data_IF_223722506349
#
_entry.id   IF_223722506349
#
_cell.length_a   1.000
_cell.length_b   1.000
_cell.length_c   1.000
_cell.angle_alpha   90.00
_cell.angle_beta   90.00
_cell.angle_gamma   90.00
#
_symmetry.space_group_name_H-M   'P 1'
#
loop_
_entity.id
_entity.type
_entity.pdbx_description
1 polymer ?
#
# COMPACT_ATOMS: atom_id res chain seq x y z
N UNK A 1 -34.73 1.28 -10.13
CA UNK A 1 -33.21 1.51 -9.88
C UNK A 1 -32.77 0.47 -11.80
N UNK A 2 -32.15 0.90 -12.43
CA UNK A 2 -31.69 0.18 -13.60
C UNK A 2 -30.94 -0.83 -13.21
N UNK A 3 -31.40 -2.40 -12.92
CA UNK A 3 -30.69 -3.52 -13.37
C UNK A 3 -29.59 -4.07 -14.48
N UNK A 4 -28.63 -3.00 -14.88
CA UNK A 4 -27.75 -2.96 -16.20
C UNK A 4 -27.07 -3.72 -15.16
N UNK A 5 -27.15 -5.13 -15.20
CA UNK A 5 -26.13 -6.13 -15.40
C UNK A 5 -25.30 -6.95 -16.76
N UNK A 6 -24.36 -7.05 -16.90
CA UNK A 6 -23.73 -7.72 -17.71
C UNK A 6 -22.63 -9.22 -17.29
N UNK A 7 -22.85 -9.79 -17.98
CA UNK A 7 -21.80 -11.08 -17.88
C UNK A 7 -20.45 -11.07 -18.37
N UNK A 8 -19.62 -10.82 -18.19
CA UNK A 8 -17.98 -10.73 -18.29
C UNK A 8 -17.19 -12.53 -18.88
N UNK A 9 -17.13 -13.20 -19.71
CA UNK A 9 -16.74 -14.52 -19.89
C UNK A 9 -14.77 -13.75 -19.98
N UNK A 10 -14.27 -14.40 -18.98
CA UNK A 10 -12.34 -14.34 -19.13
C UNK A 10 -11.51 -15.69 -19.35
N UNK A 11 -10.53 -15.87 -19.71
CA UNK A 11 -9.84 -17.18 -20.12
C UNK A 11 -8.45 -16.32 -19.32
N UNK A 12 -7.99 -17.62 -18.02
CA UNK A 12 -6.71 -17.05 -17.20
C UNK A 12 -5.81 -18.13 -16.86
N UNK A 13 -4.62 -18.39 -17.40
CA UNK A 13 -3.80 -19.05 -17.16
C UNK A 13 -4.13 -20.19 -16.08
N UNK A 14 -3.86 -21.62 -15.51
CA UNK A 14 -4.67 -22.31 -14.77
C UNK A 14 -3.77 -22.38 -13.31
N UNK A 15 -3.00 -21.65 -12.98
CA UNK A 15 -2.01 -21.38 -11.93
C UNK A 15 -2.54 -20.36 -11.69
N UNK A 16 -2.68 -19.30 -12.16
CA UNK A 16 -3.84 -17.81 -11.44
C UNK A 16 -5.01 -18.28 -11.25
N UNK A 17 -5.85 -19.09 -11.52
CA UNK A 17 -7.29 -19.80 -11.19
C UNK A 17 -7.23 -20.39 -9.50
N UNK A 18 -5.99 -20.98 -9.47
CA UNK A 18 -5.64 -21.59 -8.71
C UNK A 18 -5.28 -20.34 -7.35
N UNK A 19 -4.64 -19.17 -7.54
CA UNK A 19 -4.11 -18.54 -6.74
C UNK A 19 -4.96 -18.06 -6.06
N UNK A 20 -6.15 -17.42 -7.12
CA UNK A 20 -7.59 -16.92 -6.82
C UNK A 20 -8.48 -17.49 -5.93
N UNK A 21 -8.68 -19.29 -6.43
CA UNK A 21 -9.58 -19.61 -5.42
C UNK A 21 -8.71 -20.13 -4.01
N UNK A 22 -7.51 -19.79 -3.55
CA UNK A 22 -6.75 -20.03 -2.45
C UNK A 22 -7.16 -18.60 -1.71
N UNK A 23 -7.20 -17.62 -2.48
CA UNK A 23 -7.31 -16.44 -1.41
C UNK A 23 -8.98 -16.13 -1.45
N UNK A 24 -9.60 -16.45 -2.46
CA UNK A 24 -10.76 -16.45 -2.19
C UNK A 24 -11.50 -17.06 -0.85
N UNK A 25 -10.97 -18.66 -0.56
CA UNK A 25 -11.57 -19.50 0.60
C UNK A 25 -10.75 -18.74 1.53
N UNK A 26 -9.67 -17.91 1.85
CA UNK A 26 -9.23 -17.48 2.79
C UNK A 26 -10.08 -16.06 3.01
N UNK A 27 -10.78 -15.24 2.28
CA UNK A 27 -11.29 -14.87 2.83
C UNK A 27 -13.05 -15.08 2.78
N UNK A 28 -13.51 -16.26 2.58
CA UNK A 28 -14.81 -16.86 3.17
C UNK A 28 -15.54 -16.40 1.65
N UNK A 29 -14.92 -16.23 0.32
CA UNK A 29 -16.04 -15.87 -0.53
C UNK A 29 -16.11 -17.00 -1.65
N UNK A 30 -17.22 -16.63 -2.60
CA UNK A 30 -17.09 -17.29 -4.22
C UNK A 30 -15.76 -16.77 -5.02
N UNK A 31 -15.25 -17.72 -5.76
CA UNK A 31 -14.07 -17.29 -6.66
C UNK A 31 -14.58 -15.87 -7.41
N UNK A 32 -15.93 -15.91 -8.31
CA UNK A 32 -16.73 -14.60 -8.66
C UNK A 32 -16.63 -13.42 -7.78
N UNK A 33 -17.01 -13.57 -6.92
CA UNK A 33 -17.44 -12.68 -5.61
C UNK A 33 -16.00 -11.77 -5.65
N UNK A 34 -14.79 -12.55 -5.05
CA UNK A 34 -13.75 -12.37 -4.89
C UNK A 34 -13.11 -11.51 -6.14
N UNK A 35 -13.22 -11.84 -7.26
CA UNK A 35 -12.34 -11.43 -8.43
C UNK A 35 -13.68 -10.04 -8.34
N UNK A 36 -14.91 -9.75 -8.57
CA UNK A 36 -15.70 -8.69 -8.72
C UNK A 36 -14.79 -7.97 -7.63
N UNK A 37 -15.10 -8.24 -5.78
CA UNK A 37 -14.55 -7.28 -5.62
C UNK A 37 -12.96 -6.44 -5.50
N UNK A 38 -12.32 -7.31 -5.71
CA UNK A 38 -10.94 -7.25 -6.13
C UNK A 38 -10.92 -6.23 -7.13
N UNK A 39 -11.54 -6.26 -8.25
CA UNK A 39 -12.26 -5.28 -9.48
C UNK A 39 -12.52 -3.90 -9.42
N UNK A 40 -13.55 -3.81 -8.39
CA UNK A 40 -13.59 -2.59 -8.20
C UNK A 40 -13.06 -1.80 -6.77
N UNK A 41 -12.49 -2.83 -5.83
CA UNK A 41 -11.20 -2.34 -5.08
C UNK A 41 -10.05 -1.34 -6.00
N UNK A 42 -9.53 -2.58 -6.92
CA UNK A 42 -8.58 -1.70 -8.02
C UNK A 42 -9.00 -0.09 -8.42
N UNK A 43 -10.28 -0.67 -8.89
CA UNK A 43 -11.10 0.92 -9.76
C UNK A 43 -11.17 2.39 -8.78
N UNK A 44 -11.34 1.65 -7.66
CA UNK A 44 -11.64 2.69 -6.57
C UNK A 44 -10.14 2.83 -6.33
N UNK A 45 -9.52 2.60 -6.73
CA UNK A 45 -7.83 2.89 -6.37
C UNK A 45 -7.56 2.38 -4.80
N UNK A 46 -8.25 1.85 -4.45
CA UNK A 46 -8.10 1.25 -3.11
C UNK A 46 -7.14 -0.32 -2.91
N UNK A 47 -5.62 0.07 -3.09
CA UNK A 47 -4.77 -1.10 -3.15
C UNK A 47 -4.70 -1.79 -2.03
N UNK A 48 -4.36 -2.85 -1.90
CA UNK A 48 -4.04 -3.70 -1.33
C UNK A 48 -3.24 -3.48 0.07
N UNK A 49 -4.10 -2.77 1.01
CA UNK A 49 -2.91 -2.10 1.83
C UNK A 49 -2.29 -3.53 2.60
N UNK A 50 -0.95 -3.64 2.85
CA UNK A 50 -0.19 -4.20 3.36
C UNK A 50 -0.76 -4.78 4.96
N UNK A 51 -0.51 -5.31 6.08
CA UNK A 51 -0.53 -5.73 7.41
C UNK A 51 -0.83 -4.16 7.79
N UNK A 52 0.02 -3.48 7.76
CA UNK A 52 0.39 -2.05 8.55
C UNK A 52 -0.28 -1.08 8.15
N UNK A 53 -0.67 -1.21 6.97
CA UNK A 53 -1.79 0.37 6.36
C UNK A 53 -1.11 0.58 5.64
N UNK A 54 0.15 0.64 4.98
CA UNK A 54 0.80 0.87 4.20
C UNK A 54 0.84 0.89 2.25
N UNK A 55 1.20 1.36 1.47
CA UNK A 55 1.47 0.85 -0.03
C UNK A 55 2.45 -0.35 -0.38
N UNK A 56 3.05 -0.56 0.81
CA UNK A 56 4.47 -1.35 0.47
C UNK A 56 5.48 -0.78 0.32
N UNK A 57 5.61 0.80 0.16
CA UNK A 57 6.61 1.48 -0.47
C UNK A 57 7.46 2.15 0.40
N UNK A 58 8.86 1.89 1.01
CA UNK A 58 9.52 2.31 2.16
C UNK A 58 10.14 3.00 1.30
N UNK A 59 10.55 3.96 1.82
CA UNK A 59 11.53 5.31 1.26
C UNK A 59 12.87 5.31 2.40
N UNK A 60 13.47 5.51 1.64
CA UNK A 60 14.69 5.94 2.38
C UNK A 60 14.82 7.39 3.10
N UNK A 61 14.09 7.60 4.33
CA UNK A 61 14.43 9.19 4.77
C UNK A 61 15.46 9.35 4.97
N UNK A 62 16.58 8.68 6.11
CA UNK A 62 17.58 8.97 6.06
C UNK A 62 18.75 7.94 5.87
N UNK A 63 19.42 7.84 5.07
CA UNK A 63 20.93 7.25 5.67
C UNK A 63 21.88 7.17 6.39
N UNK A 64 21.91 6.73 7.33
CA UNK A 64 23.13 6.68 8.13
C UNK A 64 24.57 6.54 7.51
N UNK A 65 24.48 6.15 6.89
CA UNK A 65 26.21 5.52 6.41
C UNK A 65 26.35 6.61 5.68
N UNK A 66 25.85 7.74 5.12
CA UNK A 66 26.87 9.03 4.97
C UNK A 66 26.71 9.73 5.91
N UNK A 67 26.36 9.74 7.12
CA UNK A 67 27.17 10.43 8.23
C UNK A 67 28.45 9.67 8.71
N UNK A 68 28.15 8.67 9.02
CA UNK A 68 29.39 7.73 9.19
C UNK A 68 28.84 6.46 8.98
N UNK A 69 30.05 5.49 8.19
CA UNK A 69 29.64 4.22 7.82
C UNK A 69 30.57 3.34 9.01
N UNK A 70 31.18 3.81 9.67
CA UNK A 70 31.96 2.85 11.11
C UNK A 70 30.53 2.92 12.40
N UNK A 71 29.23 3.40 11.86
CA UNK A 71 28.50 3.82 12.93
C UNK A 71 28.05 5.17 13.81
N UNK A 72 27.13 5.85 13.90
CA UNK A 72 26.55 7.02 13.92
C UNK A 72 25.97 7.11 15.54
N UNK A 73 27.05 7.80 16.11
CA UNK A 73 26.64 7.54 17.92
C UNK A 73 25.20 8.39 17.65
N UNK A 74 23.99 7.81 19.06
CA UNK A 74 22.63 7.85 19.48
C UNK A 74 21.94 9.06 19.63
N UNK A 75 23.22 10.14 19.79
CA UNK A 75 22.31 12.00 19.91
C UNK A 75 22.55 12.18 18.18
N UNK A 76 23.43 12.28 17.33
CA UNK A 76 23.06 12.04 15.70
C UNK A 76 22.23 11.97 15.31
N UNK A 77 22.07 10.50 15.74
CA UNK A 77 20.54 9.62 14.91
C UNK A 77 19.45 10.43 15.47
N UNK A 78 19.26 10.97 16.96
CA UNK A 78 18.27 11.17 17.29
C UNK A 78 18.57 13.01 16.85
N UNK A 79 19.25 13.46 16.57
CA UNK A 79 19.41 15.48 16.20
C UNK A 79 19.07 15.08 14.70
N UNK A 80 19.04 13.89 13.65
CA UNK A 80 18.64 13.81 12.21
C UNK A 80 17.37 13.71 12.21
N UNK A 81 16.63 12.45 13.11
CA UNK A 81 15.28 12.16 13.45
C UNK A 81 14.56 13.60 13.62
N UNK A 82 14.96 14.33 14.55
CA UNK A 82 14.26 15.83 14.87
C UNK A 82 14.24 16.76 13.83
N UNK A 83 14.95 16.64 12.67
CA UNK A 83 15.25 17.27 11.60
C UNK A 83 13.89 17.25 10.38
N UNK A 84 13.96 15.54 10.40
CA UNK A 84 12.72 15.29 9.39
C UNK A 84 11.18 15.45 9.93
N UNK A 85 11.31 15.58 12.03
CA UNK A 85 9.50 16.15 12.23
C UNK A 85 9.10 17.30 12.37
N UNK A 86 10.46 18.56 12.21
CA UNK A 86 10.27 19.75 11.87
C UNK A 86 9.87 20.22 9.98
N UNK A 87 10.14 19.04 9.09
CA UNK A 87 10.12 19.01 7.63
C UNK A 87 8.77 18.92 7.64
N UNK A 88 8.20 17.75 8.17
CA UNK A 88 7.00 17.14 8.31
C UNK A 88 6.00 17.95 8.47
N UNK A 89 6.52 18.73 9.70
CA UNK A 89 5.23 19.43 10.35
C UNK A 89 5.23 21.24 9.45
N UNK A 90 6.31 21.83 8.64
CA UNK A 90 6.39 22.91 7.59
C UNK A 90 4.89 22.10 6.22
N UNK A 91 5.42 20.89 5.65
CA UNK A 91 4.68 20.68 4.39
C UNK A 91 3.10 20.72 4.91
N UNK A 92 3.03 20.10 6.48
CA UNK A 92 1.67 19.74 6.86
C UNK A 92 1.05 21.48 6.85
N UNK A 93 1.58 22.55 7.32
CA UNK A 93 1.42 23.89 7.24
C UNK A 93 0.77 24.50 6.09
N UNK A 94 1.64 24.46 5.32
CA UNK A 94 1.52 24.58 3.67
C UNK A 94 0.48 24.12 2.78
N UNK A 95 0.28 22.62 2.91
CA UNK A 95 -0.85 21.84 2.27
C UNK A 95 -2.37 22.43 3.16
N UNK A 96 -2.42 23.00 4.08
CA UNK A 96 -3.31 23.12 4.85
C UNK A 96 -4.20 24.91 5.07
N UNK A 97 -3.45 25.26 3.78
CA UNK A 97 -3.09 26.79 3.67
C UNK A 97 -3.50 27.25 2.06
N UNK A 98 -3.36 25.92 1.11
CA UNK A 98 -4.53 25.89 0.18
C UNK A 98 -5.95 25.08 -0.55
#
# INVERSE_FOLDING_TARGET
>A
MSKNSKVINITLPDDLVKQVDKAAKVEFATRSDYIRESLVRRLKGQRVIDEWGDEGNWETVVDFREINPEGVPAEEVLAALKRLDKVDEQSRKTASKT
#
